data_IF_627349443869
#
_entry.id   IF_627349443869
#
_cell.length_a   1.000
_cell.length_b   1.000
_cell.length_c   1.000
_cell.angle_alpha   90.00
_cell.angle_beta   90.00
_cell.angle_gamma   90.00
#
_symmetry.space_group_name_H-M   'P 1'
#
loop_
_entity.id
_entity.type
_entity.pdbx_description
1 polymer ?
#
# COMPACT_ATOMS: atom_id res chain seq x y z
N UNK A 1 6.44 -19.46 -1.95
CA UNK A 1 5.23 -18.98 -0.95
C UNK A 1 4.27 -18.32 -1.45
N UNK A 2 3.23 -18.72 -1.39
CA UNK A 2 1.94 -17.94 -1.91
C UNK A 2 2.02 -16.97 -1.47
N UNK A 3 1.86 -15.97 -2.17
CA UNK A 3 1.85 -14.68 -1.90
C UNK A 3 0.43 -14.09 -0.96
N UNK A 4 0.05 -13.94 0.33
CA UNK A 4 -0.86 -13.76 1.09
C UNK A 4 -1.63 -12.77 0.62
N UNK A 5 -2.91 -12.46 0.89
CA UNK A 5 -3.66 -11.09 0.54
C UNK A 5 -4.12 -10.53 2.19
N UNK A 6 -3.29 -9.87 2.20
CA UNK A 6 -3.62 -8.68 3.93
C UNK A 6 -4.38 -7.51 3.61
N UNK A 7 -5.38 -7.04 4.88
CA UNK A 7 -5.99 -5.83 4.56
C UNK A 7 -5.35 -4.32 4.62
N UNK A 8 -5.93 -3.35 4.36
CA UNK A 8 -4.72 -1.87 4.24
C UNK A 8 -4.51 -1.71 5.50
N UNK A 9 -4.83 -2.29 6.56
CA UNK A 9 -4.41 -2.15 8.15
C UNK A 9 -2.55 -2.80 8.19
N UNK A 10 -2.98 -3.85 7.80
CA UNK A 10 -1.64 -4.85 7.94
C UNK A 10 -0.70 -4.18 6.79
N UNK A 11 -1.07 -3.67 5.50
CA UNK A 11 0.03 -3.11 4.53
C UNK A 11 0.35 -2.47 5.18
N UNK A 12 -0.52 -1.30 5.84
CA UNK A 12 0.03 0.16 6.65
C UNK A 12 1.22 -0.19 7.55
N UNK A 13 0.60 -1.32 8.13
CA UNK A 13 2.04 -1.75 9.30
C UNK A 13 3.03 -2.51 9.03
N UNK A 14 3.14 -3.13 7.66
CA UNK A 14 3.76 -3.61 7.05
C UNK A 14 4.68 -2.41 6.29
N UNK A 15 4.63 -1.33 5.53
CA UNK A 15 5.29 -0.74 5.17
C UNK A 15 5.95 0.27 6.79
N UNK A 16 5.35 0.41 7.62
CA UNK A 16 6.10 1.03 8.50
C UNK A 16 7.23 -0.07 9.15
N UNK A 17 6.92 -1.35 9.32
CA UNK A 17 8.33 -2.22 8.97
C UNK A 17 9.56 -2.11 8.26
N UNK A 18 9.01 -1.69 7.14
CA UNK A 18 10.08 -1.43 6.07
C UNK A 18 10.33 -0.34 5.50
N UNK A 19 10.63 0.63 6.37
CA UNK A 19 10.47 2.16 5.98
C UNK A 19 11.68 2.49 4.96
N UNK A 20 11.38 3.12 4.28
CA UNK A 20 11.93 3.88 2.28
C UNK A 20 11.96 3.13 1.68
N UNK A 21 11.64 1.68 1.89
CA UNK A 21 11.42 0.99 1.00
C UNK A 21 10.12 0.79 -0.21
N UNK A 22 10.17 1.10 -1.29
CA UNK A 22 9.19 1.08 -2.90
C UNK A 22 8.94 -0.78 -2.72
N UNK A 23 7.44 -0.53 -2.33
CA UNK A 23 6.76 -1.80 -2.82
C UNK A 23 5.58 -2.04 -3.73
N UNK A 24 6.06 -2.76 -4.99
CA UNK A 24 4.58 -3.09 -5.29
C UNK A 24 3.64 -3.75 -4.66
N UNK A 25 2.63 -3.36 -4.84
CA UNK A 25 1.14 -4.13 -4.17
C UNK A 25 0.07 -4.23 -5.36
N UNK A 26 -0.38 -5.17 -5.28
CA UNK A 26 -1.86 -4.98 -5.56
C UNK A 26 -3.06 -4.98 -5.16
N UNK A 27 -4.00 -4.40 -5.69
CA UNK A 27 -5.26 -3.90 -5.16
C UNK A 27 -6.45 -4.66 -5.15
N UNK A 28 -7.06 -5.86 -4.94
CA UNK A 28 -7.70 -6.74 -5.37
C UNK A 28 -9.74 -5.58 -5.71
N UNK A 29 -9.74 -5.67 -7.16
CA UNK A 29 -10.97 -4.71 -7.08
C UNK A 29 -12.47 -5.86 -7.37
N UNK A 30 -12.32 -7.46 -7.00
CA UNK A 30 -12.92 -8.12 -7.13
C UNK A 30 -12.93 -8.75 -9.10
N UNK A 31 -13.72 -9.92 -8.94
CA UNK A 31 -13.92 -10.78 -10.12
C UNK A 31 -12.54 -10.91 -10.83
N UNK A 32 -11.38 -11.19 -10.51
CA UNK A 32 -9.94 -11.29 -10.84
C UNK A 32 -9.22 -9.88 -11.48
N UNK A 33 -9.98 -9.13 -11.29
CA UNK A 33 -9.31 -7.86 -11.29
C UNK A 33 -8.36 -7.27 -10.26
N UNK A 34 -7.34 -6.33 -10.68
CA UNK A 34 -6.73 -5.81 -9.89
C UNK A 34 -5.40 -4.39 -10.15
N UNK A 35 -5.61 -3.65 -9.37
CA UNK A 35 -4.97 -2.53 -9.23
C UNK A 35 -3.74 -2.78 -8.69
N UNK A 36 -2.32 -1.85 -10.02
CA UNK A 36 -1.04 -1.66 -9.42
C UNK A 36 -1.00 -0.40 -8.43
N UNK A 37 -0.22 -0.39 -7.44
CA UNK A 37 -0.11 0.17 -6.52
C UNK A 37 1.50 0.24 -6.06
N UNK A 38 2.44 1.54 -6.00
CA UNK A 38 3.29 1.68 -5.52
C UNK A 38 3.58 2.02 -3.98
N UNK A 39 3.98 1.84 -2.93
CA UNK A 39 3.75 1.95 -1.53
C UNK A 39 5.45 2.44 -0.86
N UNK A 40 5.28 3.46 -0.34
CA UNK A 40 6.48 3.51 1.01
C UNK A 40 6.02 4.20 2.17
N UNK A 41 6.78 3.85 3.23
CA UNK A 41 6.43 4.71 4.18
C UNK A 41 7.96 5.44 4.12
N UNK A 42 7.70 6.86 4.45
CA UNK A 42 8.87 8.04 4.84
C UNK A 42 8.73 8.21 6.44
N UNK A 43 9.75 7.75 7.40
CA UNK A 43 9.75 8.40 8.93
C UNK A 43 10.20 9.74 9.11
N UNK A 44 10.54 10.29 8.21
CA UNK A 44 11.05 11.75 8.33
C UNK A 44 9.85 12.79 8.20
N UNK A 45 8.35 12.13 7.61
CA UNK A 45 7.40 12.95 7.00
C UNK A 45 6.41 12.43 7.51
N UNK A 46 6.44 11.13 8.38
CA UNK A 46 5.42 10.35 8.63
C UNK A 46 4.07 10.04 8.00
N UNK A 47 4.55 10.08 6.52
CA UNK A 47 3.85 9.93 5.87
C UNK A 47 3.93 8.54 4.98
N UNK A 48 2.95 7.88 4.13
CA UNK A 48 2.74 6.89 3.05
C UNK A 48 2.44 7.68 1.81
N UNK A 49 3.94 7.07 1.31
CA UNK A 49 3.79 7.65 -0.43
C UNK A 49 3.12 7.05 -0.80
N UNK A 50 2.62 7.17 -2.04
CA UNK A 50 1.61 6.56 -2.85
C UNK A 50 1.96 6.78 -3.99
N UNK A 51 1.93 5.89 -5.28
CA UNK A 51 1.68 6.15 -6.54
C UNK A 51 1.07 5.19 -7.19
N UNK A 52 0.91 5.05 -8.78
CA UNK A 52 0.31 4.33 -9.72
C UNK A 52 1.20 4.10 -10.74
N UNK A 53 1.12 5.37 -11.44
CA UNK A 53 1.64 6.31 -12.50
C UNK A 53 2.66 7.10 -12.21
N UNK A 54 3.59 6.70 -12.14
CA UNK A 54 5.07 7.50 -11.57
C UNK A 54 5.12 8.66 -10.63
N UNK A 55 4.59 9.68 -10.17
CA UNK A 55 4.72 10.52 -9.34
C UNK A 55 4.11 10.01 -7.75
N UNK A 56 5.01 10.61 -6.43
CA UNK A 56 4.75 9.95 -5.72
C UNK A 56 4.18 10.98 -4.61
N UNK A 57 2.45 10.86 -4.12
CA UNK A 57 1.62 11.80 -3.45
C UNK A 57 1.95 11.13 -2.06
N UNK A 58 2.30 12.27 -0.86
CA UNK A 58 2.03 11.47 0.36
C UNK A 58 0.57 11.78 0.96
N UNK A 59 0.40 11.03 2.24
CA UNK A 59 -1.03 10.49 2.67
C UNK A 59 -0.92 10.05 3.90
N UNK A 60 -1.66 10.60 5.04
CA UNK A 60 -1.55 10.09 6.52
C UNK A 60 -2.27 8.90 6.49
N UNK A 61 -2.41 7.80 7.02
CA UNK A 61 -2.35 7.02 7.43
C UNK A 61 -4.30 6.46 7.62
N UNK A 62 -4.98 7.81 7.73
CA UNK A 62 -6.52 8.30 8.22
C UNK A 62 -7.03 8.30 7.00
N UNK A 63 -6.14 8.76 5.92
CA UNK A 63 -6.53 9.27 4.87
C UNK A 63 -6.90 7.92 3.86
N UNK A 64 -5.50 7.09 4.00
CA UNK A 64 -5.20 5.69 3.11
C UNK A 64 -6.51 5.04 3.67
N UNK A 65 -6.86 4.55 5.10
CA UNK A 65 -7.69 3.47 5.54
C UNK A 65 -8.78 4.98 4.66
N UNK A 66 -9.45 5.56 4.96
CA UNK A 66 -10.43 6.56 4.22
C UNK A 66 -11.04 5.98 2.58
N UNK A 67 -9.53 6.01 1.73
CA UNK A 67 -10.09 5.71 0.61
C UNK A 67 -9.97 4.01 0.29
N UNK A 68 -9.45 3.26 0.93
CA UNK A 68 -8.76 1.82 0.95
C UNK A 68 -9.98 0.87 1.53
N UNK A 69 -10.03 1.19 2.92
CA UNK A 69 -11.11 0.57 3.55
C UNK A 69 -10.55 -1.03 3.91
N UNK A 70 -11.68 -1.55 3.97
CA UNK A 70 -10.98 -3.33 3.52
C UNK A 70 -10.69 -3.76 2.85
N UNK A 71 -9.53 -2.75 1.78
CA UNK A 71 -8.88 -3.07 0.93
C UNK A 71 -8.42 -4.18 0.71
N UNK A 72 -7.52 -5.23 -0.05
CA UNK A 72 -7.20 -6.19 0.14
C UNK A 72 -5.84 -6.58 -0.75
N UNK A 73 -5.08 -6.80 -0.24
CA UNK A 73 -3.79 -6.13 -0.82
C UNK A 73 -3.15 -7.43 -1.02
N UNK A 74 -2.09 -7.61 -2.07
CA UNK A 74 -1.05 -8.32 -2.48
C UNK A 74 0.32 -7.75 -2.16
N UNK A 75 1.35 -7.80 -1.56
CA UNK A 75 2.61 -7.38 -1.71
C UNK A 75 3.62 -8.31 -3.11
N UNK A 76 3.51 -7.74 -4.10
CA UNK A 76 4.32 -8.40 -5.16
C UNK A 76 5.93 -8.37 -5.21
N UNK A 77 7.02 -7.30 -4.31
CA UNK A 77 7.79 -7.39 -4.39
C UNK A 77 8.34 -6.23 -3.31
#
# INVERSE_FOLDING_TARGET
MEKQWISTIELLNYLKENPNKEKECRLSLGYGLGSTHYWYWDPKTNMFMHSRDWDFEPYTASQVVKWYGEGKWKIEQ
#
